data_IF_667440004682
#
_entry.id   IF_667440004682
#
_cell.length_a   1.000
_cell.length_b   1.000
_cell.length_c   1.000
_cell.angle_alpha   90.00
_cell.angle_beta   90.00
_cell.angle_gamma   90.00
#
_symmetry.space_group_name_H-M   'P 1'
#
loop_
_entity.id
_entity.type
_entity.pdbx_description
1 polymer ?
#
# COMPACT_ATOMS: atom_id res chain seq x y z
N UNK A 1 -21.18 35.62 26.43
CA UNK A 1 -20.50 34.69 27.02
C UNK A 1 -20.86 33.21 26.13
N UNK A 2 -19.76 32.74 25.96
CA UNK A 2 -20.15 31.95 24.27
C UNK A 2 -20.82 30.44 24.91
N UNK A 3 -21.98 29.81 24.15
CA UNK A 3 -21.61 28.35 23.95
C UNK A 3 -21.51 27.89 23.28
N UNK A 4 -20.61 26.97 23.04
CA UNK A 4 -19.58 26.38 22.31
C UNK A 4 -21.05 25.19 21.24
N UNK A 5 -20.39 25.13 19.66
CA UNK A 5 -21.95 24.14 18.62
C UNK A 5 -20.28 23.41 19.05
N UNK A 6 -21.23 22.01 19.08
CA UNK A 6 -20.67 20.82 18.85
C UNK A 6 -20.32 19.89 17.96
N UNK A 7 -19.41 20.25 17.22
CA UNK A 7 -18.59 19.49 16.19
C UNK A 7 -19.24 18.18 15.67
N UNK A 8 -20.37 18.46 14.76
CA UNK A 8 -20.80 17.63 14.53
C UNK A 8 -19.80 16.18 13.42
N UNK A 9 -19.41 15.85 14.02
CA UNK A 9 -18.85 14.70 13.43
C UNK A 9 -19.65 13.76 12.26
N UNK A 10 -19.50 13.91 10.96
CA UNK A 10 -20.34 12.95 10.29
C UNK A 10 -19.93 11.10 10.50
N UNK A 11 -20.75 10.31 11.08
CA UNK A 11 -20.28 9.15 11.21
C UNK A 11 -20.41 8.52 10.11
N UNK A 12 -19.07 8.08 9.82
CA UNK A 12 -18.94 7.59 8.23
C UNK A 12 -19.10 6.08 8.72
N UNK A 13 -19.95 5.60 7.57
CA UNK A 13 -20.12 4.16 8.34
C UNK A 13 -19.16 3.42 7.01
N UNK A 14 -18.08 2.59 7.66
CA UNK A 14 -17.25 2.27 7.11
C UNK A 14 -17.73 0.76 5.87
N UNK A 15 -17.46 0.03 4.67
CA UNK A 15 -17.48 -0.63 4.42
C UNK A 15 -17.30 -1.98 5.45
N UNK A 16 -18.23 -2.66 5.58
CA UNK A 16 -17.99 -4.03 5.90
C UNK A 16 -18.10 -5.32 5.29
N UNK A 17 -17.21 -5.85 5.53
CA UNK A 17 -16.54 -7.48 5.09
C UNK A 17 -17.32 -7.86 3.39
N UNK A 18 -18.63 -7.30 3.43
CA UNK A 18 -19.30 -7.68 1.77
C UNK A 18 -18.94 -6.35 1.35
N UNK A 19 -18.76 -5.37 1.55
CA UNK A 19 -18.52 -4.53 0.20
C UNK A 19 -16.75 -4.73 0.41
N UNK A 20 -15.69 -5.08 0.91
CA UNK A 20 -14.37 -5.27 0.76
C UNK A 20 -14.42 -6.67 -0.01
N UNK A 21 -14.60 -7.72 0.02
CA UNK A 21 -15.12 -8.96 -0.70
C UNK A 21 -15.65 -8.72 -2.42
N UNK A 22 -16.59 -7.19 -2.26
CA UNK A 22 -16.92 -7.26 -3.50
C UNK A 22 -15.93 -6.49 -4.27
N UNK A 23 -15.24 -5.24 -3.60
CA UNK A 23 -14.06 -4.53 -3.88
C UNK A 23 -13.09 -5.72 -4.03
N UNK A 24 -12.84 -6.41 -3.94
CA UNK A 24 -11.36 -7.85 -3.60
C UNK A 24 -11.56 -8.54 -5.35
N UNK A 25 -12.81 -8.98 -5.39
CA UNK A 25 -13.14 -9.70 -6.68
C UNK A 25 -13.27 -9.24 -7.88
N UNK A 26 -13.68 -7.32 -7.71
CA UNK A 26 -13.71 -6.64 -8.57
C UNK A 26 -11.88 -6.52 -9.32
N UNK A 27 -11.39 -6.34 -8.11
CA UNK A 27 -9.78 -5.75 -7.98
C UNK A 27 -9.29 -7.88 -9.08
N UNK A 28 -9.30 -8.42 -8.46
CA UNK A 28 -9.18 -9.98 -9.49
C UNK A 28 -9.75 -9.90 -10.74
N UNK A 29 -10.79 -9.19 -10.77
CA UNK A 29 -11.33 -9.36 -12.59
C UNK A 29 -10.23 -8.52 -13.38
N UNK A 30 -9.84 -7.61 -12.87
CA UNK A 30 -8.41 -6.95 -13.76
C UNK A 30 -7.12 -7.29 -13.87
N UNK A 31 -6.69 -7.52 -12.15
CA UNK A 31 -5.32 -7.95 -11.50
C UNK A 31 -5.18 -9.79 -12.56
N UNK A 32 -3.83 -9.96 -13.52
CA UNK A 32 -3.93 -11.37 -13.54
C UNK A 32 -2.30 -11.33 -13.68
N UNK A 33 -1.36 -10.79 -15.12
CA UNK A 33 -0.39 -10.63 -15.02
C UNK A 33 0.86 -10.36 -13.79
N UNK A 34 1.46 -11.16 -14.25
CA UNK A 34 2.31 -11.69 -12.36
C UNK A 34 3.87 -10.81 -12.79
N UNK A 35 4.90 -10.01 -12.19
CA UNK A 35 6.29 -9.67 -12.65
C UNK A 35 7.13 -9.71 -11.44
N UNK A 36 8.04 -10.35 -11.22
CA UNK A 36 8.91 -10.52 -10.37
C UNK A 36 9.17 -9.52 -9.85
N UNK A 37 9.68 -9.17 -8.71
CA UNK A 37 9.90 -8.04 -7.41
C UNK A 37 11.04 -8.66 -6.81
N UNK A 38 11.79 -7.83 -6.33
CA UNK A 38 13.18 -7.88 -5.33
C UNK A 38 13.09 -7.05 -4.11
N UNK A 39 12.46 -5.80 -4.18
CA UNK A 39 12.63 -4.43 -3.24
C UNK A 39 10.95 -4.02 -3.09
N UNK A 40 10.80 -3.15 -2.08
CA UNK A 40 9.69 -2.69 -1.40
C UNK A 40 10.42 -1.64 -1.98
N UNK A 41 9.45 -0.10 -2.00
CA UNK A 41 10.36 1.27 -2.74
C UNK A 41 9.22 2.16 -1.90
N UNK A 42 9.75 3.30 -1.45
CA UNK A 42 9.19 4.38 -0.61
C UNK A 42 9.87 5.57 -1.33
N UNK A 43 9.09 6.80 -1.73
CA UNK A 43 9.52 7.93 -2.39
C UNK A 43 9.17 9.05 -1.57
N UNK A 44 10.14 10.36 -1.13
CA UNK A 44 9.57 11.40 0.02
C UNK A 44 10.65 12.41 -0.88
N UNK A 45 10.23 13.11 -0.11
CA UNK A 45 11.52 14.46 -0.01
C UNK A 45 12.38 14.15 0.74
N UNK A 46 13.88 14.71 0.58
CA UNK A 46 14.84 14.48 1.57
C UNK A 46 14.72 14.71 2.74
N UNK A 47 14.18 15.83 3.10
CA UNK A 47 13.88 15.90 4.64
C UNK A 47 13.18 15.31 5.21
N UNK A 48 12.08 14.18 4.95
CA UNK A 48 11.35 13.52 5.56
C UNK A 48 12.65 12.13 5.99
N UNK A 49 13.41 11.98 4.90
CA UNK A 49 14.75 10.84 5.30
C UNK A 49 16.05 11.52 6.14
N UNK A 50 16.11 12.75 6.42
CA UNK A 50 17.08 13.20 7.27
C UNK A 50 16.22 13.31 8.35
N UNK A 51 15.13 13.70 8.71
CA UNK A 51 14.14 13.81 9.97
C UNK A 51 14.49 12.39 10.78
N UNK A 52 14.17 11.25 9.71
CA UNK A 52 14.05 9.85 10.27
C UNK A 52 15.49 9.32 10.78
N UNK A 53 16.32 10.02 10.25
CA UNK A 53 17.72 9.91 10.91
C UNK A 53 18.10 10.46 12.48
N UNK A 54 17.96 11.93 12.03
CA UNK A 54 18.47 12.93 13.04
C UNK A 54 17.22 12.82 14.33
N UNK A 55 16.50 12.33 13.86
CA UNK A 55 15.31 12.64 15.05
C UNK A 55 14.51 11.53 15.31
N UNK A 56 14.50 10.27 14.55
CA UNK A 56 13.70 8.97 14.90
C UNK A 56 14.98 7.60 14.93
N UNK A 57 15.32 8.20 15.56
CA UNK A 57 16.76 6.68 15.76
C UNK A 57 17.25 6.20 14.76
N UNK A 58 16.91 6.49 13.60
CA UNK A 58 17.35 6.12 11.93
C UNK A 58 15.89 5.50 11.60
N UNK A 59 14.48 5.45 12.15
CA UNK A 59 14.02 4.63 11.84
C UNK A 59 12.68 5.55 10.77
N UNK A 60 12.27 5.08 10.20
CA UNK A 60 10.73 5.72 9.46
C UNK A 60 9.53 4.92 10.56
N UNK A 61 8.84 6.21 11.07
CA UNK A 61 7.99 5.65 11.68
C UNK A 61 6.33 5.49 11.39
N UNK A 62 5.82 4.59 11.59
CA UNK A 62 4.32 4.65 10.85
C UNK A 62 2.92 6.35 10.90
N UNK A 63 2.72 6.29 9.93
CA UNK A 63 1.18 7.37 9.90
C UNK A 63 0.23 6.85 9.36
N UNK A 64 -0.75 7.52 10.31
CA UNK A 64 -2.28 7.22 10.07
C UNK A 64 -2.29 7.46 8.13
N UNK A 65 -2.67 6.56 7.62
CA UNK A 65 -3.58 6.17 6.49
C UNK A 65 -4.85 7.36 6.22
N UNK A 66 -4.34 8.64 5.18
CA UNK A 66 -4.89 9.13 4.85
C UNK A 66 -6.42 9.34 4.14
N UNK A 67 -7.16 10.39 4.06
CA UNK A 67 -8.61 9.72 3.13
C UNK A 67 -8.42 9.26 1.72
N UNK A 68 -7.22 8.95 0.96
CA UNK A 68 -7.05 8.73 -0.45
C UNK A 68 -8.08 7.55 -0.28
N UNK A 69 -8.13 6.73 -1.59
CA UNK A 69 -8.93 5.71 -1.64
C UNK A 69 -10.75 5.87 -1.55
N UNK A 70 -11.26 4.54 -1.01
CA UNK A 70 -12.56 4.17 -1.27
C UNK A 70 -13.28 5.08 0.27
N UNK A 71 -14.04 5.76 0.14
CA UNK A 71 -14.70 7.01 1.22
C UNK A 71 -15.10 5.79 2.26
N UNK A 72 -15.41 4.51 2.45
CA UNK A 72 -16.01 3.34 3.20
C UNK A 72 -14.84 2.72 3.63
N UNK A 73 -13.45 3.24 3.22
CA UNK A 73 -12.48 2.48 3.47
C UNK A 73 -12.09 1.99 5.03
N UNK A 74 -11.92 0.67 5.78
CA UNK A 74 -12.01 0.72 7.32
C UNK A 74 -10.56 1.07 7.80
N UNK A 75 -9.32 1.28 6.85
CA UNK A 75 -8.18 1.38 7.17
C UNK A 75 -8.06 3.45 7.10
N UNK A 76 -8.88 3.92 6.28
CA UNK A 76 -8.59 5.51 6.46
C UNK A 76 -8.78 5.95 7.68
N UNK A 77 -7.89 6.80 7.74
CA UNK A 77 -7.55 7.93 9.37
C UNK A 77 -7.89 6.66 10.61
N UNK A 78 -7.23 5.39 10.16
CA UNK A 78 -7.52 4.36 11.67
C UNK A 78 -6.47 3.42 11.70
N UNK A 79 -6.16 2.95 10.40
CA UNK A 79 -4.46 2.33 10.63
C UNK A 79 -3.33 3.03 10.03
N UNK A 80 -2.55 2.66 11.00
CA UNK A 80 -1.26 3.26 10.99
C UNK A 80 -0.51 2.32 10.14
N UNK A 81 0.59 2.73 9.20
CA UNK A 81 1.57 2.39 8.49
C UNK A 81 2.24 3.49 7.77
N UNK A 82 3.58 2.87 7.08
CA UNK A 82 4.43 3.05 5.91
C UNK A 82 4.21 2.66 4.72
N UNK A 83 4.20 3.60 3.59
CA UNK A 83 3.52 3.50 1.93
C UNK A 83 4.58 3.30 1.31
N UNK A 84 4.35 1.97 0.61
CA UNK A 84 5.28 1.63 0.08
C UNK A 84 4.69 0.97 -1.48
N UNK A 85 5.62 0.79 -2.59
CA UNK A 85 5.52 0.68 -4.05
C UNK A 85 6.32 -0.64 -4.05
N UNK A 86 5.69 -1.41 -5.17
CA UNK A 86 6.52 -2.48 -5.53
C UNK A 86 6.57 -2.62 -7.09
N UNK A 87 6.09 -2.09 -7.46
CA UNK A 87 5.51 -1.93 -9.35
C UNK A 87 6.90 -2.18 -9.59
N UNK A 88 7.33 -2.30 -10.92
CA UNK A 88 8.34 -2.80 -11.57
C UNK A 88 8.45 -2.37 -13.13
N UNK A 89 9.19 -1.88 -13.69
CA UNK A 89 9.21 -1.67 -15.08
C UNK A 89 9.52 -3.03 -16.18
N UNK A 90 8.40 -2.98 -16.93
CA UNK A 90 8.25 -4.33 -17.64
C UNK A 90 9.76 -4.75 -18.09
N UNK A 91 10.20 -3.95 -19.02
CA UNK A 91 11.59 -4.33 -19.43
C UNK A 91 12.52 -4.58 -18.56
N UNK A 92 12.97 -3.97 -16.96
CA UNK A 92 14.10 -3.98 -16.45
C UNK A 92 13.72 -5.12 -15.19
N UNK A 93 12.75 -5.06 -15.03
CA UNK A 93 12.01 -5.89 -13.34
C UNK A 93 12.92 -4.57 -11.97
N UNK A 94 12.95 -3.26 -13.07
CA UNK A 94 13.04 -2.51 -11.41
C UNK A 94 12.20 -1.65 -11.11
N UNK A 95 12.68 -1.12 -10.24
CA UNK A 95 11.29 0.29 -9.59
C UNK A 95 11.70 1.65 -11.02
N UNK A 96 10.67 2.42 -11.03
CA UNK A 96 10.47 3.46 -11.68
C UNK A 96 11.53 3.97 -11.56
N UNK A 97 12.15 4.72 -12.42
CA UNK A 97 13.48 6.25 -11.77
C UNK A 97 12.35 7.65 -12.13
N UNK A 98 11.23 7.37 -12.03
CA UNK A 98 10.61 8.59 -11.94
C UNK A 98 9.44 8.68 -10.69
N UNK A 99 9.33 9.63 -9.87
CA UNK A 99 7.93 9.46 -8.98
C UNK A 99 7.62 10.70 -8.72
N UNK A 100 6.04 11.08 -8.10
CA UNK A 100 5.46 11.92 -8.11
C UNK A 100 5.51 12.14 -6.34
N UNK A 101 5.89 11.34 -5.66
CA UNK A 101 6.53 11.33 -4.47
C UNK A 101 7.13 12.02 -3.69
N UNK A 102 8.60 12.22 -4.75
CA UNK A 102 9.85 12.67 -4.17
C UNK A 102 11.01 11.92 -4.82
N UNK A 103 12.16 12.90 -5.24
CA UNK A 103 13.36 12.24 -5.94
C UNK A 103 13.82 11.41 -4.64
N UNK A 104 14.09 11.42 -3.51
CA UNK A 104 14.46 10.52 -2.66
C UNK A 104 14.28 9.24 -2.26
N UNK A 105 14.75 8.07 -3.14
CA UNK A 105 14.03 6.22 -2.36
C UNK A 105 14.93 5.89 -1.81
N UNK A 106 14.20 5.44 -0.49
CA UNK A 106 14.51 4.50 0.40
C UNK A 106 13.82 2.80 -0.73
N UNK A 107 14.92 2.05 -0.63
CA UNK A 107 14.72 0.46 -0.72
C UNK A 107 15.01 -0.75 -0.21
N UNK A 108 13.99 -1.21 0.20
CA UNK A 108 14.44 -2.54 1.27
C UNK A 108 14.13 -3.70 0.43
N UNK A 109 14.68 -4.90 0.58
CA UNK A 109 14.58 -6.23 0.12
C UNK A 109 13.38 -6.60 0.65
N UNK A 110 12.62 -7.34 -0.14
CA UNK A 110 11.69 -7.33 -0.03
C UNK A 110 11.16 -8.71 0.68
N UNK A 111 11.72 -9.92 1.23
CA UNK A 111 11.75 -10.38 2.08
C UNK A 111 11.99 -9.90 3.80
N UNK A 112 12.16 -8.57 3.84
CA UNK A 112 12.25 -7.90 4.75
C UNK A 112 10.75 -6.98 5.22
N UNK A 113 10.37 -7.27 4.89
CA UNK A 113 8.75 -6.42 4.62
C UNK A 113 7.92 -7.79 5.01
N UNK A 114 7.65 -8.47 3.78
CA UNK A 114 6.93 -9.88 3.27
C UNK A 114 7.62 -10.93 3.54
N UNK A 115 7.16 -11.65 4.55
CA UNK A 115 8.00 -12.96 4.79
C UNK A 115 6.90 -14.13 5.98
N UNK A 116 7.34 -15.18 5.91
CA UNK A 116 6.45 -16.13 6.39
C UNK A 116 5.49 -15.82 7.69
N UNK A 117 6.61 -14.70 8.59
CA UNK A 117 6.06 -14.17 9.76
C UNK A 117 4.87 -12.69 9.41
N UNK A 118 4.60 -12.54 8.52
CA UNK A 118 3.85 -11.54 7.49
C UNK A 118 2.88 -11.81 7.10
N UNK A 119 1.71 -11.45 7.55
CA UNK A 119 0.38 -11.72 6.94
C UNK A 119 0.31 -10.36 6.07
N UNK A 120 -0.83 -10.80 4.95
CA UNK A 120 -1.01 -9.88 3.73
C UNK A 120 -3.19 -9.50 3.45
N UNK A 121 -3.10 -8.92 3.82
CA UNK A 121 -4.43 -8.32 3.67
C UNK A 121 -5.03 -7.42 2.73
N UNK A 122 -6.31 -7.67 1.82
CA UNK A 122 -6.28 -6.69 1.47
C UNK A 122 -7.45 -5.30 1.86
N UNK A 123 -7.38 -4.13 2.03
CA UNK A 123 -7.21 -2.86 2.20
C UNK A 123 -8.85 -2.06 1.11
N UNK A 124 -8.46 -1.93 -0.32
CA UNK A 124 -9.10 -1.34 -0.48
C UNK A 124 -8.51 -1.33 -2.58
N UNK A 125 -9.78 -0.87 -3.37
CA UNK A 125 -9.57 -0.96 -4.16
C UNK A 125 -10.19 0.12 -4.97
N UNK A 126 -9.43 1.37 -5.40
CA UNK A 126 -10.06 2.01 -6.08
C UNK A 126 -8.89 3.04 -7.80
N UNK A 127 -9.76 4.18 -8.57
CA UNK A 127 -9.04 4.77 -8.95
C UNK A 127 -8.86 6.47 -9.11
N UNK A 128 -7.85 6.80 -9.09
CA UNK A 128 -8.41 8.55 -9.10
C UNK A 128 -8.67 8.78 -11.11
N UNK A 129 -9.38 10.01 -10.84
CA UNK A 129 -9.67 10.02 -12.59
C UNK A 129 -9.02 10.20 -13.30
N UNK A 130 -7.91 8.39 -13.88
CA UNK A 130 -7.14 8.31 -14.44
C UNK A 130 -7.54 6.87 -15.14
N UNK A 131 -6.80 6.60 -16.11
CA UNK A 131 -6.71 5.07 -16.39
C UNK A 131 -6.44 3.54 -15.49
N UNK A 132 -5.58 4.81 -14.49
CA UNK A 132 -5.08 3.39 -13.73
C UNK A 132 -5.58 3.10 -12.12
N UNK A 133 -5.81 2.19 -12.27
CA UNK A 133 -5.99 1.05 -10.64
C UNK A 133 -5.73 0.74 -9.79
N UNK A 134 -5.67 1.12 -8.34
CA UNK A 134 -4.86 1.15 -7.59
C UNK A 134 -5.09 0.12 -6.25
N UNK A 135 -5.34 -0.89 -5.95
CA UNK A 135 -5.15 -2.23 -5.03
C UNK A 135 -4.11 -1.60 -3.96
N UNK A 136 -4.75 -1.67 -2.43
CA UNK A 136 -4.04 -1.18 -1.33
C UNK A 136 -3.93 -2.37 -0.11
N UNK A 137 -3.00 -2.76 -0.70
CA UNK A 137 -2.77 -4.45 0.75
C UNK A 137 -1.86 -3.72 2.09
N UNK A 138 -2.38 -4.41 3.03
CA UNK A 138 -1.61 -4.41 4.19
C UNK A 138 -0.54 -5.95 4.48
N UNK A 139 0.85 -5.48 4.89
CA UNK A 139 1.66 -5.94 5.08
C UNK A 139 1.88 -5.56 6.85
N UNK A 140 0.98 -7.09 7.54
CA UNK A 140 1.29 -6.43 8.99
C UNK A 140 1.92 -8.00 9.62
N UNK A 141 3.12 -7.84 10.52
CA UNK A 141 3.80 -8.69 11.09
C UNK A 141 2.68 -9.54 11.99
N UNK A 142 3.00 -11.29 11.77
CA UNK A 142 1.86 -11.78 13.08
C UNK A 142 2.38 -11.19 14.26
N UNK A 143 0.88 -11.08 14.99
CA UNK A 143 0.67 -10.67 16.57
C UNK A 143 0.66 -9.23 16.57
N UNK A 144 1.62 -8.37 15.65
CA UNK A 144 1.41 -6.87 16.09
C UNK A 144 -0.31 -6.36 15.77
N UNK A 145 0.22 -5.07 16.48
CA UNK A 145 -0.84 -3.94 16.68
C UNK A 145 -2.02 -3.97 15.00
N UNK A 146 -1.13 -4.14 14.27
CA UNK A 146 -1.84 -3.48 12.95
C UNK A 146 -2.13 -4.95 12.31
N UNK A 147 -1.49 -6.36 12.92
CA UNK A 147 -2.52 -7.65 12.24
C UNK A 147 -3.82 -7.74 13.52
N UNK A 148 -3.49 -7.13 14.35
CA UNK A 148 -4.87 -7.08 15.40
C UNK A 148 -5.82 -6.38 14.97
N UNK A 149 -5.80 -5.61 14.34
CA UNK A 149 -6.53 -4.53 13.72
C UNK A 149 -7.06 -5.06 12.18
N UNK A 150 -6.25 -5.69 11.40
CA UNK A 150 -6.30 -5.91 10.25
C UNK A 150 -7.53 -7.36 10.16
N UNK A 151 -7.08 -8.19 11.10
CA UNK A 151 -7.61 -9.28 11.23
C UNK A 151 -9.16 -9.38 11.79
N UNK A 152 -9.71 -8.38 12.39
CA UNK A 152 -11.17 -8.09 12.62
C UNK A 152 -11.91 -7.27 11.23
N UNK A 153 -11.11 -6.60 10.36
CA UNK A 153 -11.88 -5.49 9.51
C UNK A 153 -11.27 -6.15 8.26
N UNK A 154 -10.45 -6.49 7.57
CA UNK A 154 -10.16 -6.75 6.11
C UNK A 154 -10.01 -8.10 5.58
N UNK A 155 -9.80 -8.41 4.35
CA UNK A 155 -9.94 -10.03 4.17
C UNK A 155 -8.51 -10.85 3.82
N UNK A 156 -7.91 -11.75 4.72
CA UNK A 156 -6.94 -12.66 4.36
C UNK A 156 -6.76 -12.76 3.00
N UNK A 157 -5.65 -12.40 2.80
CA UNK A 157 -5.21 -12.99 1.52
C UNK A 157 -3.98 -14.24 1.43
N UNK A 158 -4.24 -15.39 0.70
CA UNK A 158 -3.39 -16.11 0.51
C UNK A 158 -1.89 -15.65 0.00
N UNK A 159 -0.80 -15.98 0.67
CA UNK A 159 0.40 -15.43 0.35
C UNK A 159 1.07 -15.85 -0.45
N UNK A 160 1.22 -17.24 -0.72
CA UNK A 160 1.60 -17.73 -2.06
C UNK A 160 0.20 -17.87 -3.42
N UNK A 161 -0.49 -17.66 -3.20
CA UNK A 161 -1.36 -17.33 -4.32
C UNK A 161 -2.79 -16.51 -4.08
N UNK A 162 -2.26 -15.20 -4.99
CA UNK A 162 -2.99 -14.24 -5.07
C UNK A 162 -2.38 -13.54 -6.45
N UNK A 163 -3.91 -12.58 -6.78
CA UNK A 163 -3.53 -12.14 -8.23
C UNK A 163 -2.90 -10.83 -8.04
N UNK A 164 -2.40 -10.96 -6.88
CA UNK A 164 -1.88 -9.10 -6.66
C UNK A 164 -0.26 -9.01 -6.22
N UNK A 165 0.13 -9.78 -5.13
CA UNK A 165 1.44 -9.69 -4.05
C UNK A 165 1.37 -11.16 -3.98
N UNK A 166 2.76 -11.83 -3.99
CA UNK A 166 2.87 -12.97 -3.61
C UNK A 166 4.56 -13.51 -3.28
N UNK A 167 4.47 -14.67 -2.28
CA UNK A 167 5.65 -14.64 -1.58
C UNK A 167 5.57 -16.32 -2.08
N UNK A 168 6.38 -17.11 -2.56
CA UNK A 168 6.93 -18.37 -2.76
C UNK A 168 8.18 -18.95 -2.26
N UNK A 169 7.95 -19.89 -1.52
CA UNK A 169 9.48 -20.64 -1.46
C UNK A 169 9.83 -21.52 -2.49
N UNK A 170 11.51 -21.14 -3.10
CA UNK A 170 11.71 -21.98 -3.87
C UNK A 170 12.29 -23.43 -4.07
N UNK A 171 11.68 -24.09 -4.70
CA UNK A 171 11.90 -25.38 -4.29
C UNK A 171 12.97 -26.28 -4.39
N UNK A 172 13.91 -25.66 -5.42
CA UNK A 172 14.79 -25.99 -5.96
C UNK A 172 16.38 -25.13 -5.47
N UNK A 173 16.93 -25.24 -4.45
CA UNK A 173 18.56 -24.58 -4.06
C UNK A 173 18.12 -24.28 -2.66
N UNK A 174 19.08 -23.61 -2.16
CA UNK A 174 19.56 -22.85 -0.97
C UNK A 174 18.09 -21.94 -0.17
N UNK A 175 16.89 -22.20 -0.23
CA UNK A 175 15.51 -21.83 0.59
C UNK A 175 15.23 -20.46 0.35
N UNK A 176 15.33 -19.84 -0.64
CA UNK A 176 14.96 -18.29 -1.01
C UNK A 176 13.53 -18.27 -0.80
N UNK A 177 13.02 -17.20 -1.46
CA UNK A 177 11.97 -16.59 -1.21
C UNK A 177 11.77 -16.00 -2.86
N UNK A 178 10.51 -16.07 -3.44
CA UNK A 178 10.50 -15.88 -4.59
C UNK A 178 8.95 -14.63 -4.79
N UNK A 179 9.06 -13.06 -5.06
CA UNK A 179 8.26 -12.85 -5.12
C UNK A 179 7.63 -11.96 -6.66
N UNK A 180 6.26 -12.06 -6.66
CA UNK A 180 5.88 -11.32 -7.50
C UNK A 180 4.41 -10.34 -7.46
N UNK A 181 4.15 -9.49 -8.13
CA UNK A 181 3.56 -8.24 -7.88
C UNK A 181 2.46 -8.49 -9.62
N UNK A 182 1.25 -7.99 -9.25
CA UNK A 182 0.58 -7.70 -10.43
C UNK A 182 1.18 -6.42 -10.97
N UNK A 183 0.95 -6.54 -12.23
CA UNK A 183 1.58 -5.06 -13.25
C UNK A 183 0.28 -4.81 -13.88
N UNK A 184 -1.15 -5.29 -13.83
CA UNK A 184 -1.96 -4.39 -14.47
C UNK A 184 -2.63 -3.60 -13.54
N UNK A 185 -2.21 -3.87 -12.23
CA UNK A 185 -2.50 -2.26 -10.88
C UNK A 185 -1.64 -2.06 -10.23
N UNK A 186 -1.53 -0.64 -9.86
CA UNK A 186 -0.51 -0.30 -8.59
C UNK A 186 -0.90 -0.95 -7.33
N UNK A 187 0.23 -1.05 -6.75
CA UNK A 187 0.04 -1.78 -5.86
C UNK A 187 0.48 -0.60 -4.62
N UNK A 188 -0.37 0.19 -3.62
CA UNK A 188 -0.16 0.50 -2.49
C UNK A 188 -0.13 -0.16 -1.63
N UNK A 189 1.06 -0.45 -0.68
CA UNK A 189 1.13 -1.48 0.41
C UNK A 189 2.17 -0.39 1.26
N UNK A 190 1.13 -1.06 2.22
CA UNK A 190 0.84 -0.17 3.70
C UNK A 190 1.65 -1.42 4.79
N UNK A 191 3.05 -1.35 5.25
CA UNK A 191 3.75 -2.06 6.07
C UNK A 191 2.69 -1.11 7.49
N UNK A 192 2.87 -2.10 8.40
CA UNK A 192 2.02 -1.79 10.12
C UNK A 192 3.65 -1.29 10.59
N UNK A 193 4.75 -1.74 10.71
CA UNK A 193 5.01 -1.76 11.51
C UNK A 193 7.05 -0.35 11.26
N UNK A 194 7.52 0.18 12.23
CA UNK A 194 8.65 0.94 11.95
C UNK A 194 9.44 0.36 11.00
N UNK A 195 10.66 1.43 10.41
CA UNK A 195 11.13 0.32 9.31
C UNK A 195 13.21 1.31 9.48
N UNK A 196 14.12 0.66 9.70
CA UNK A 196 15.01 1.09 10.12
C UNK A 196 15.37 1.30 8.94
N UNK A 197 15.76 2.77 8.42
CA UNK A 197 16.86 3.23 7.53
C UNK A 197 17.99 2.22 6.84
N UNK A 198 18.72 1.42 7.73
CA UNK A 198 19.99 0.76 7.99
C UNK A 198 19.47 -0.62 7.27
N UNK A 199 18.10 -1.36 7.25
CA UNK A 199 17.69 -2.51 6.41
C UNK A 199 18.04 -2.53 4.80
N UNK A 200 17.93 -1.04 4.48
CA UNK A 200 17.78 -0.66 2.96
C UNK A 200 18.46 0.50 2.86
N UNK A 201 18.53 1.05 1.54
CA UNK A 201 19.09 2.43 0.74
C UNK A 201 18.52 3.26 0.73
N UNK A 202 19.24 4.48 1.06
CA UNK A 202 17.98 5.66 0.38
C UNK A 202 18.92 6.36 -0.52
N UNK A 203 18.38 6.42 -1.69
CA UNK A 203 19.40 7.64 -3.23
C UNK A 203 18.57 8.32 -3.65
N UNK A 204 18.79 9.45 -4.66
CA UNK A 204 17.96 10.24 -5.09
C UNK A 204 17.83 9.41 -6.69
N UNK A 205 16.75 9.24 -7.00
CA UNK A 205 16.22 9.14 -8.43
C UNK A 205 16.52 10.08 -9.15
N UNK A 206 16.93 8.99 -10.43
CA UNK A 206 17.75 10.36 -11.73
C UNK A 206 16.37 10.82 -12.67
N UNK A 207 14.89 10.27 -12.31
CA UNK A 207 13.68 10.52 -13.47
C UNK A 207 13.04 11.78 -12.68
N UNK A 208 12.11 12.12 -13.82
CA UNK A 208 11.18 13.40 -13.89
C UNK A 208 10.36 13.45 -12.18
N UNK A 209 10.55 14.63 -11.62
CA UNK A 209 9.66 14.44 -10.46
C UNK A 209 8.30 15.42 -11.49
N UNK A 210 7.11 14.05 -11.30
CA UNK A 210 5.84 15.07 -12.07
C UNK A 210 5.14 15.28 -10.63
N UNK A 211 5.23 17.11 -10.79
CA UNK A 211 4.43 17.81 -9.53
C UNK A 211 3.51 17.72 -9.47
N UNK A 212 2.65 16.66 -10.65
CA UNK A 212 1.18 17.17 -10.64
C UNK A 212 0.01 15.91 -9.69
N UNK A 213 0.59 15.02 -9.48
CA UNK A 213 -0.06 13.65 -8.82
C UNK A 213 0.44 13.16 -7.35
N UNK A 214 0.49 13.86 -6.14
CA UNK A 214 0.10 13.28 -5.63
C UNK A 214 -0.98 12.63 -5.04
N UNK A 215 -1.20 11.25 -4.47
CA UNK A 215 -2.14 10.42 -4.49
C UNK A 215 -2.77 11.11 -2.88
N UNK A 216 -2.23 11.76 -2.14
CA UNK A 216 -2.34 12.08 -1.19
C UNK A 216 -4.28 13.25 -0.99
N UNK A 217 -4.57 12.16 0.00
CA UNK A 217 -6.30 12.32 -0.21
C UNK A 217 -7.17 12.24 -1.26
N UNK A 218 -6.26 11.93 -2.41
CA UNK A 218 -7.03 11.86 -3.57
C UNK A 218 -8.43 10.57 -3.93
N UNK A 219 -9.39 11.77 -4.21
CA UNK A 219 -10.61 10.85 -4.20
C UNK A 219 -10.94 9.67 -5.26
N UNK A 220 -11.49 8.88 -4.78
CA UNK A 220 -11.77 8.01 -5.80
C UNK A 220 -12.75 8.45 -6.89
N UNK A 221 -13.06 8.28 -7.89
CA UNK A 221 -13.55 8.57 -9.26
C UNK A 221 -15.18 7.80 -8.86
N UNK A 222 -16.16 8.65 -8.70
CA UNK A 222 -17.46 7.95 -8.48
C UNK A 222 -18.42 7.83 -9.49
N UNK A 223 -17.60 8.02 -10.72
CA UNK A 223 -17.42 7.25 -11.71
C UNK A 223 -17.64 6.05 -12.40
N UNK A 224 -15.94 6.01 -12.24
CA UNK A 224 -15.89 4.48 -12.46
C UNK A 224 -16.47 3.25 -12.50
N UNK A 225 -16.99 2.34 -13.34
CA UNK A 225 -17.61 1.13 -13.39
C UNK A 225 -16.87 -0.19 -12.83
N UNK A 226 -15.37 -0.29 -12.45
CA UNK A 226 -14.48 -1.30 -12.67
C UNK A 226 -14.37 -0.89 -10.97
N UNK A 227 -14.03 0.24 -10.31
CA UNK A 227 -13.41 -0.11 -8.72
C UNK A 227 -14.83 0.29 -8.37
N UNK A 228 -15.78 0.91 -8.64
CA UNK A 228 -17.04 1.00 -7.81
C UNK A 228 -18.14 -0.15 -7.28
N UNK A 229 -18.19 -0.37 -6.14
CA UNK A 229 -19.60 -1.03 -5.72
C UNK A 229 -20.53 -0.43 -6.79
N UNK A 230 -21.61 -0.79 -7.66
CA UNK A 230 -22.98 -0.69 -7.70
C UNK A 230 -23.81 -0.83 -6.78
N UNK A 231 -24.24 -0.18 -5.89
CA UNK A 231 -25.53 -0.14 -5.14
C UNK A 231 -26.88 -0.82 -6.02
N UNK A 232 -27.00 -2.05 -5.93
CA UNK A 232 -27.77 -3.11 -6.90
C UNK A 232 -28.97 -1.65 -6.74
N UNK A 233 -29.96 -1.50 -7.98
CA UNK A 233 -31.13 -1.13 -7.77
C UNK A 233 -32.32 -2.18 -7.10
#
# INVERSE_FOLDING_TARGET
>A
MMAWRLAGGVIREDYSTVHLNQLLEKAEAIAGRMLRLSVFYRNQNKEYFDHARDEQENRMLPSVKDDSGSHGSPISGKLEGLFFSCNTEFNTGKPPQDSPYGRHRFEVQADKLFNPDTNLYFGDFYCMYTAYHFVILVLAPKGSKGDDFCKQRLPLLDMANNPFLTCKRVEEGEGGLLFHHAQDVILEVIYTEPVDLASGTVAEISGYQQMSMSTVNAKKDPSCKTCNISVGR
#
